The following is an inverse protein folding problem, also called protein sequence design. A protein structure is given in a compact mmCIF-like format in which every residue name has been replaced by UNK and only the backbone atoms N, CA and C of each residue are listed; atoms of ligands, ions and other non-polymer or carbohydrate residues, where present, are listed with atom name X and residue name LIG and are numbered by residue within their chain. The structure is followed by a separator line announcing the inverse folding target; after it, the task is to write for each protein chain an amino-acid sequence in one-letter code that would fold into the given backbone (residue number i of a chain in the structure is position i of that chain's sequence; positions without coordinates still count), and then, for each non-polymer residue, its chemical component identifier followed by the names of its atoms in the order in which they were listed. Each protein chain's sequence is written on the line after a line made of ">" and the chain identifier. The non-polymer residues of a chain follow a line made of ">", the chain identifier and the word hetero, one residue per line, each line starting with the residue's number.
data_IF_001160825844
#
_entry.id   IF_001160825844
#
_cell.length_a   1.000
_cell.length_b   1.000
_cell.length_c   1.000
_cell.angle_alpha   90.00
_cell.angle_beta   90.00
_cell.angle_gamma   90.00
#
_symmetry.space_group_name_H-M   'P 1'
#
loop_
_entity.id
_entity.type
_entity.pdbx_description
1 polymer ?
#
# COMPACT_ATOMS: atom_id res chain seq x y z
N UNK A 1 33.16 12.31 0.13
CA UNK A 1 32.78 12.86 1.88
C UNK A 1 31.54 12.67 2.43
N UNK A 2 31.12 11.57 2.79
CA UNK A 2 29.27 11.63 3.37
C UNK A 2 29.19 12.83 4.00
N UNK A 3 27.77 13.46 3.77
CA UNK A 3 27.78 14.54 4.00
C UNK A 3 26.89 14.26 5.81
N UNK A 4 27.57 14.52 6.69
CA UNK A 4 27.67 14.42 8.54
C UNK A 4 26.13 14.65 8.27
N UNK A 5 25.56 15.27 7.88
CA UNK A 5 23.91 15.93 7.94
C UNK A 5 23.21 16.41 6.67
N UNK A 6 22.55 15.03 6.18
CA UNK A 6 21.70 15.00 5.15
C UNK A 6 20.82 16.08 5.43
N UNK A 7 19.93 16.25 6.07
CA UNK A 7 18.80 16.93 5.93
C UNK A 7 18.66 18.62 5.87
N UNK A 8 19.42 19.09 6.11
CA UNK A 8 19.85 20.71 6.15
C UNK A 8 19.26 21.48 4.26
N UNK A 9 20.03 20.50 3.45
CA UNK A 9 19.81 21.23 2.49
C UNK A 9 18.26 21.37 1.71
N UNK A 10 17.65 19.80 2.07
CA UNK A 10 16.13 19.99 1.70
C UNK A 10 15.39 20.34 2.27
N UNK A 11 15.91 21.14 3.57
CA UNK A 11 15.15 21.80 4.63
C UNK A 11 15.17 23.11 3.72
N UNK A 12 16.21 24.08 3.37
CA UNK A 12 16.45 24.78 2.62
C UNK A 12 15.76 24.91 1.46
N UNK A 13 15.93 23.98 0.45
CA UNK A 13 14.91 24.22 -0.62
C UNK A 13 13.11 23.92 -0.25
N UNK A 14 12.93 23.58 0.52
CA UNK A 14 11.29 23.86 0.85
C UNK A 14 10.80 24.98 1.18
N UNK A 15 12.27 25.06 2.54
CA UNK A 15 11.79 26.55 2.65
C UNK A 15 11.39 28.12 2.12
N UNK A 16 12.93 27.74 0.84
CA UNK A 16 13.06 29.00 0.26
C UNK A 16 11.88 28.79 -0.97
N UNK A 17 11.09 27.78 -1.39
CA UNK A 17 9.65 27.21 -1.96
C UNK A 17 8.52 28.00 -1.43
N UNK A 18 8.54 27.94 0.13
CA UNK A 18 7.32 28.68 0.32
C UNK A 18 7.83 30.56 0.93
N UNK A 19 8.72 31.00 0.39
CA UNK A 19 8.99 32.42 0.04
C UNK A 19 9.58 32.55 1.75
N UNK A 20 10.19 31.88 2.41
CA UNK A 20 10.06 32.18 3.53
C UNK A 20 11.82 32.84 4.13
N UNK A 21 12.16 33.62 4.89
CA UNK A 21 13.77 34.29 4.78
C UNK A 21 13.94 33.20 6.26
N UNK A 22 15.30 33.10 6.34
CA UNK A 22 16.22 32.11 7.97
C UNK A 22 15.58 32.69 8.86
N UNK A 23 15.03 34.43 9.27
CA UNK A 23 14.32 34.68 10.49
C UNK A 23 13.09 34.29 10.85
N UNK A 24 11.97 34.13 9.70
CA UNK A 24 10.80 33.64 9.64
C UNK A 24 10.71 31.87 9.73
N UNK A 25 11.37 31.38 9.42
CA UNK A 25 11.62 29.67 9.50
C UNK A 25 12.11 29.37 10.72
N UNK A 26 12.91 30.58 11.06
CA UNK A 26 13.50 29.97 12.60
C UNK A 26 13.19 30.43 13.84
N UNK A 27 12.21 31.20 13.79
CA UNK A 27 11.14 32.17 14.49
C UNK A 27 11.61 31.74 15.72
N UNK A 28 11.16 31.47 17.24
CA UNK A 28 11.91 31.69 18.30
C UNK A 28 12.46 30.08 18.76
N UNK A 29 12.44 29.01 17.74
CA UNK A 29 12.94 28.01 17.47
C UNK A 29 14.49 27.76 17.70
N UNK A 30 15.14 27.90 16.74
CA UNK A 30 16.58 28.15 16.92
C UNK A 30 16.87 30.05 16.41
N UNK A 31 18.23 30.33 16.30
CA UNK A 31 18.95 31.65 15.83
C UNK A 31 18.90 30.92 15.01
N UNK A 32 18.36 32.29 13.92
CA UNK A 32 19.01 32.46 12.15
C UNK A 32 20.55 32.02 12.13
N UNK A 33 21.76 31.95 12.60
CA UNK A 33 22.76 32.04 12.29
C UNK A 33 22.87 30.53 12.86
N UNK A 34 22.00 29.72 13.35
CA UNK A 34 22.17 28.15 13.42
C UNK A 34 21.58 27.54 12.53
N UNK A 35 20.08 28.07 12.08
CA UNK A 35 19.55 27.19 11.12
C UNK A 35 20.10 27.49 10.08
N UNK A 36 21.09 28.54 9.72
CA UNK A 36 22.02 28.48 8.30
C UNK A 36 22.91 27.82 8.31
N UNK A 37 23.47 27.07 9.52
CA UNK A 37 24.65 25.93 9.72
C UNK A 37 23.88 24.64 9.36
N UNK A 38 22.73 24.40 9.64
CA UNK A 38 22.20 23.74 9.69
C UNK A 38 21.51 23.11 7.92
N UNK A 39 20.87 24.34 7.27
CA UNK A 39 20.89 24.45 6.13
C UNK A 39 21.59 23.66 5.07
N UNK A 40 23.35 24.46 5.79
CA UNK A 40 24.92 23.99 4.53
C UNK A 40 24.95 22.50 4.87
N UNK A 41 24.41 22.13 6.26
CA UNK A 41 24.62 20.50 6.23
C UNK A 41 26.47 20.65 7.27
N UNK A 42 26.35 21.96 7.96
CA UNK A 42 27.24 22.20 8.62
C UNK A 42 27.40 21.76 9.72
N UNK A 43 25.68 21.42 10.72
CA UNK A 43 25.67 21.48 11.95
C UNK A 43 24.36 20.20 11.87
N UNK A 44 24.03 19.52 12.86
CA UNK A 44 22.97 18.39 13.45
C UNK A 44 21.70 19.02 13.94
N UNK A 45 20.59 18.64 13.83
CA UNK A 45 19.57 19.48 14.78
C UNK A 45 18.95 18.11 16.06
N UNK A 46 18.58 18.64 17.03
CA UNK A 46 17.47 17.74 17.37
C UNK A 46 16.07 17.51 17.06
N UNK A 47 15.71 16.25 16.96
CA UNK A 47 14.04 16.11 16.51
C UNK A 47 13.36 16.70 16.83
N UNK A 48 13.09 17.33 18.03
CA UNK A 48 12.04 18.34 18.97
C UNK A 48 12.35 19.39 17.89
N UNK A 49 13.59 20.39 17.54
CA UNK A 49 13.54 21.52 16.42
C UNK A 49 13.40 21.21 15.25
N UNK A 50 13.48 19.99 14.77
CA UNK A 50 13.22 19.52 13.90
C UNK A 50 11.98 19.68 13.42
N UNK A 51 10.96 19.09 13.97
CA UNK A 51 9.93 18.91 14.16
C UNK A 51 9.26 20.56 14.16
N UNK A 52 9.48 21.37 15.14
CA UNK A 52 9.42 22.65 15.49
C UNK A 52 9.16 23.45 14.06
N UNK A 53 10.40 23.31 13.12
CA UNK A 53 10.76 23.98 12.25
C UNK A 53 9.87 23.71 11.04
N UNK A 54 9.07 21.97 10.69
CA UNK A 54 8.72 21.84 9.70
C UNK A 54 7.02 22.27 10.46
N UNK A 55 6.37 22.67 11.25
CA UNK A 55 5.89 23.25 11.92
C UNK A 55 5.65 24.73 11.61
N UNK A 56 6.87 25.14 11.22
CA UNK A 56 6.88 26.87 11.56
C UNK A 56 6.74 27.28 9.40
N UNK A 57 7.10 25.72 9.09
CA UNK A 57 7.50 25.76 7.37
C UNK A 57 5.65 25.52 6.84
N UNK A 58 4.68 25.26 7.93
CA UNK A 58 3.49 24.06 7.81
C UNK A 58 3.74 22.99 6.56
N UNK A 59 4.43 22.32 7.16
CA UNK A 59 4.73 20.74 6.31
C UNK A 59 4.81 20.01 7.39
N UNK A 60 4.26 18.87 6.99
CA UNK A 60 4.24 17.40 7.85
C UNK A 60 5.15 16.70 7.40
N UNK A 61 5.51 15.40 8.29
CA UNK A 61 7.17 14.35 7.89
C UNK A 61 6.89 14.28 6.86
N UNK A 62 5.57 13.39 5.77
CA UNK A 62 5.71 13.02 4.78
C UNK A 62 6.40 14.02 3.62
N UNK A 63 5.89 15.01 4.00
CA UNK A 63 6.37 16.17 3.05
C UNK A 63 7.86 16.33 2.88
N UNK A 64 8.40 16.51 3.79
CA UNK A 64 10.15 16.73 3.75
C UNK A 64 10.04 15.46 3.25
N UNK A 65 10.04 14.13 4.09
CA UNK A 65 10.61 12.58 3.50
C UNK A 65 10.38 12.71 1.72
N UNK A 66 9.51 13.13 1.40
CA UNK A 66 9.07 13.39 -0.07
C UNK A 66 10.09 13.83 -1.13
N UNK A 67 10.57 14.85 -0.10
CA UNK A 67 11.22 16.15 -1.02
C UNK A 67 12.75 15.54 -0.90
N UNK A 68 13.02 14.73 0.20
CA UNK A 68 14.12 14.05 0.68
C UNK A 68 14.54 13.17 -0.39
N UNK A 69 13.59 12.39 -0.19
CA UNK A 69 13.82 11.29 -1.45
C UNK A 69 14.57 11.81 -2.70
N UNK A 70 13.35 12.22 -3.14
CA UNK A 70 13.10 13.30 -4.49
C UNK A 70 14.32 13.62 -4.95
N UNK A 71 15.61 14.30 -3.88
CA UNK A 71 16.70 14.60 -4.09
C UNK A 71 17.86 14.28 -3.75
N UNK A 72 17.65 12.70 -3.32
CA UNK A 72 18.52 11.53 -3.45
C UNK A 72 18.67 11.21 -2.38
N UNK A 73 18.47 11.66 -1.00
CA UNK A 73 18.39 11.32 0.23
C UNK A 73 18.27 9.39 0.55
N UNK A 74 19.07 9.32 1.57
CA UNK A 74 18.49 7.73 1.77
C UNK A 74 17.84 7.39 2.89
N UNK A 75 16.58 7.22 2.28
CA UNK A 75 15.16 6.66 3.27
C UNK A 75 14.53 6.09 2.19
N UNK A 76 13.44 5.45 3.02
CA UNK A 76 13.15 4.20 2.71
C UNK A 76 11.90 4.69 1.43
N UNK A 77 11.48 5.93 1.28
CA UNK A 77 10.53 6.35 0.18
C UNK A 77 11.54 6.57 -1.62
N UNK A 78 12.66 6.45 -0.84
CA UNK A 78 13.43 7.15 -2.08
C UNK A 78 13.94 6.14 -3.48
N UNK A 79 13.53 4.37 -2.87
CA UNK A 79 13.37 3.54 -3.90
C UNK A 79 12.20 3.55 -4.82
N UNK A 80 11.43 3.58 -4.25
CA UNK A 80 9.82 3.90 -4.81
C UNK A 80 10.15 5.50 -5.70
N UNK A 81 10.61 6.56 -5.85
CA UNK A 81 10.78 7.77 -5.95
C UNK A 81 11.88 7.25 -7.53
N UNK A 82 13.17 7.15 -7.25
CA UNK A 82 13.71 6.31 -8.26
C UNK A 82 13.33 5.77 -9.33
N UNK A 83 12.26 4.47 -8.56
CA UNK A 83 11.72 3.66 -10.26
C UNK A 83 10.76 4.39 -10.66
N UNK A 84 9.91 5.24 -9.91
CA UNK A 84 8.90 6.06 -11.09
C UNK A 84 9.42 6.94 -11.64
N UNK A 85 10.68 7.89 -11.84
CA UNK A 85 11.57 8.58 -12.83
C UNK A 85 11.56 7.82 -13.99
N UNK A 86 11.79 6.89 -13.89
CA UNK A 86 12.45 5.34 -14.80
C UNK A 86 11.12 5.19 -15.80
N UNK A 87 9.89 4.90 -15.43
CA UNK A 87 8.72 3.90 -15.16
C UNK A 87 7.56 4.87 -16.01
N UNK A 88 7.49 4.74 -17.38
CA UNK A 88 6.25 5.30 -17.92
C UNK A 88 5.01 4.92 -18.61
N UNK A 89 5.38 3.34 -18.80
CA UNK A 89 4.77 2.06 -19.04
C UNK A 89 5.34 1.13 -18.65
N UNK A 90 4.61 -0.34 -18.58
CA UNK A 90 4.95 -1.64 -18.25
C UNK A 90 6.25 -1.97 -18.66
N UNK A 91 6.60 -2.02 -19.72
CA UNK A 91 7.52 -1.85 -20.73
C UNK A 91 9.15 -1.74 -19.78
N UNK A 92 8.91 -0.31 -19.70
CA UNK A 92 10.00 0.46 -18.75
C UNK A 92 10.31 -0.43 -17.59
N UNK A 93 9.29 -0.87 -17.04
CA UNK A 93 9.73 -2.08 -15.91
C UNK A 93 10.84 -2.76 -15.90
N UNK A 94 10.45 -4.02 -16.73
CA UNK A 94 11.93 -5.13 -17.34
C UNK A 94 12.89 -4.19 -17.56
N UNK A 95 12.99 -3.16 -18.40
CA UNK A 95 14.20 -2.35 -18.73
C UNK A 95 14.92 -1.96 -17.57
N UNK A 96 14.52 -1.33 -16.65
CA UNK A 96 15.08 -0.57 -15.65
C UNK A 96 14.95 -1.64 -14.00
N UNK A 97 14.71 -2.78 -14.45
CA UNK A 97 14.63 -4.00 -13.25
C UNK A 97 15.97 -3.95 -12.58
N UNK A 98 17.20 -3.87 -13.63
CA UNK A 98 18.47 -4.50 -13.10
C UNK A 98 18.90 -3.38 -12.79
N UNK A 99 19.29 -1.81 -13.29
CA UNK A 99 19.00 -0.93 -12.69
C UNK A 99 18.63 -0.43 -10.72
N UNK A 100 17.26 -0.79 -10.78
CA UNK A 100 16.70 -0.70 -10.08
C UNK A 100 17.37 -1.59 -8.43
N UNK A 101 17.33 -3.13 -8.41
CA UNK A 101 18.14 -3.96 -7.81
C UNK A 101 19.47 -3.39 -7.46
N UNK A 102 20.36 -2.87 -8.22
CA UNK A 102 21.37 -2.23 -7.91
C UNK A 102 21.46 -1.32 -6.63
N UNK A 103 20.68 -0.36 -6.60
CA UNK A 103 20.38 0.64 -5.67
C UNK A 103 20.31 -0.01 -4.57
N UNK A 104 19.92 -1.64 -4.23
CA UNK A 104 19.56 -1.86 -2.80
C UNK A 104 21.06 -2.28 -2.39
N UNK A 105 22.39 -2.64 -3.66
CA UNK A 105 23.70 -2.82 -3.19
C UNK A 105 24.40 -1.43 -2.09
N UNK A 106 23.56 0.03 -2.44
CA UNK A 106 24.01 1.15 -1.60
C UNK A 106 22.98 1.74 -0.61
N UNK A 107 21.28 1.26 -0.68
CA UNK A 107 20.86 2.02 -0.08
C UNK A 107 19.92 1.00 0.81
N UNK A 108 19.18 1.34 1.71
CA UNK A 108 18.50 0.30 2.83
C UNK A 108 19.80 -0.93 3.67
N UNK A 109 20.98 -0.45 3.33
CA UNK A 109 21.86 -1.45 3.58
C UNK A 109 21.81 -2.07 5.37
N UNK A 110 21.44 -1.48 6.35
CA UNK A 110 21.23 -0.87 7.71
C UNK A 110 19.77 -2.40 7.59
N UNK A 111 18.69 -2.32 6.65
CA UNK A 111 17.70 -3.26 6.78
C UNK A 111 17.67 -3.70 5.59
N UNK A 112 18.33 -5.03 5.92
CA UNK A 112 18.01 -6.19 4.17
C UNK A 112 16.91 -6.49 4.06
N UNK A 113 16.40 -6.94 5.19
CA UNK A 113 15.07 -7.33 5.02
C UNK A 113 13.64 -6.05 3.85
N UNK A 114 13.72 -5.46 5.09
CA UNK A 114 13.03 -4.08 4.35
C UNK A 114 13.46 -4.03 2.58
N UNK A 115 14.75 -4.02 2.19
CA UNK A 115 15.49 -3.35 0.90
C UNK A 115 14.61 -5.10 0.67
N UNK A 116 15.00 -6.23 0.84
CA UNK A 116 14.63 -7.62 -0.27
C UNK A 116 13.02 -7.66 -0.32
N UNK A 117 11.94 -6.55 0.96
CA UNK A 117 10.69 -6.28 0.55
C UNK A 117 10.53 -5.36 -0.67
N UNK A 118 10.65 -4.34 -0.86
CA UNK A 118 10.76 -3.56 -1.54
C UNK A 118 10.69 -4.22 -2.96
N UNK A 119 11.88 -4.64 -3.38
CA UNK A 119 12.38 -5.07 -4.48
C UNK A 119 11.65 -6.25 -4.85
N UNK A 120 10.64 -6.94 -4.02
CA UNK A 120 10.17 -8.02 -4.24
C UNK A 120 8.53 -7.72 -4.65
N UNK A 121 8.08 -6.57 -4.28
CA UNK A 121 6.74 -5.76 -4.22
C UNK A 121 7.01 -5.35 -5.87
N UNK A 122 8.44 -4.87 -6.33
CA UNK A 122 8.22 -4.83 -8.21
C UNK A 122 8.15 -5.95 -8.85
N UNK A 123 9.13 -7.06 -8.17
CA UNK A 123 9.19 -8.40 -9.11
C UNK A 123 8.03 -9.25 -9.20
N UNK A 124 7.37 -9.55 -7.99
CA UNK A 124 6.11 -10.55 -7.92
C UNK A 124 4.30 -9.45 -8.62
N UNK A 125 4.35 -7.81 -8.54
CA UNK A 125 4.07 -7.73 -9.11
C UNK A 125 4.04 -7.58 -10.84
N UNK A 126 4.78 -7.72 -11.72
CA UNK A 126 4.75 -7.67 -13.12
C UNK A 126 5.60 -9.13 -13.32
N UNK A 127 6.16 -9.98 -12.33
CA UNK A 127 5.81 -11.56 -13.40
C UNK A 127 4.65 -12.08 -12.55
N UNK A 128 3.83 -13.19 -13.93
CA UNK A 128 2.55 -13.27 -13.48
C UNK A 128 2.58 -14.24 -12.74
N UNK A 129 1.75 -14.33 -11.32
CA UNK A 129 1.56 -15.25 -10.00
C UNK A 129 1.80 -16.35 -10.81
N UNK A 130 2.96 -16.93 -10.69
CA UNK A 130 3.12 -18.87 -11.17
C UNK A 130 2.25 -19.17 -9.99
N UNK A 131 1.55 -20.36 -10.77
CA UNK A 131 0.81 -21.22 -9.67
C UNK A 131 1.67 -21.61 -8.52
N UNK A 132 0.89 -21.61 -7.49
CA UNK A 132 1.86 -21.96 -6.14
C UNK A 132 2.79 -23.13 -6.47
N UNK A 133 4.40 -22.72 -6.57
CA UNK A 133 5.68 -23.90 -6.52
C UNK A 133 6.22 -23.55 -5.25
N UNK A 134 6.56 -24.50 -5.19
CA UNK A 134 7.76 -25.13 -3.71
C UNK A 134 8.89 -23.98 -4.23
N UNK A 135 9.36 -23.59 -5.17
CA UNK A 135 10.74 -22.76 -5.62
C UNK A 135 10.20 -21.26 -5.21
N UNK A 136 9.03 -21.18 -5.61
CA UNK A 136 8.26 -19.82 -5.53
C UNK A 136 8.22 -19.51 -3.99
N UNK A 137 7.25 -20.33 -3.29
CA UNK A 137 7.63 -20.55 -1.75
C UNK A 137 8.62 -20.23 -0.77
N UNK A 138 9.98 -21.13 -1.05
CA UNK A 138 11.52 -21.12 -0.91
C UNK A 138 11.84 -19.53 -0.41
N UNK A 139 11.62 -18.62 -2.18
CA UNK A 139 12.11 -17.72 -2.21
C UNK A 139 11.37 -16.46 -1.43
N UNK A 140 10.27 -16.31 -0.71
CA UNK A 140 9.18 -15.80 -0.20
C UNK A 140 9.07 -16.43 1.67
N UNK A 141 9.90 -17.47 1.64
CA UNK A 141 9.47 -17.81 2.55
C UNK A 141 10.52 -16.83 4.24
N UNK A 142 11.70 -16.01 3.76
CA UNK A 142 11.80 -15.05 4.73
C UNK A 142 11.22 -13.99 5.43
N UNK A 143 10.58 -13.79 4.00
CA UNK A 143 9.38 -13.13 4.22
C UNK A 143 8.53 -13.01 5.25
N UNK A 144 7.95 -14.77 4.39
CA UNK A 144 6.67 -15.09 5.37
C UNK A 144 6.90 -15.21 7.10
N UNK A 145 8.03 -15.41 7.16
CA UNK A 145 8.86 -15.61 8.51
C UNK A 145 8.96 -14.05 9.29
N UNK A 146 9.23 -12.97 8.48
CA UNK A 146 9.05 -12.12 9.09
C UNK A 146 7.71 -11.55 9.36
N UNK A 147 7.07 -11.54 8.77
CA UNK A 147 5.26 -10.91 8.80
C UNK A 147 4.65 -11.98 9.46
N UNK A 148 4.86 -12.96 9.93
CA UNK A 148 4.42 -14.15 10.71
C UNK A 148 4.55 -13.81 12.50
N UNK A 149 6.01 -12.74 12.44
CA UNK A 149 6.15 -12.51 13.81
C UNK A 149 5.54 -10.54 14.30
N UNK A 150 5.47 -10.37 13.22
CA UNK A 150 5.20 -8.76 13.16
C UNK A 150 3.44 -8.63 14.13
N UNK A 151 3.41 -7.41 15.01
CA UNK A 151 1.55 -7.62 15.58
C UNK A 151 1.40 -5.99 14.60
N UNK A 152 2.32 -5.40 13.82
CA UNK A 152 1.57 -4.47 12.83
C UNK A 152 2.51 -4.06 11.59
N UNK A 153 2.04 -3.42 10.70
CA UNK A 153 2.57 -3.63 9.46
C UNK A 153 2.83 -2.83 8.86
N UNK A 154 3.78 -1.91 8.07
CA UNK A 154 3.99 -0.97 7.33
C UNK A 154 3.62 -0.99 6.19
N UNK A 155 3.42 0.19 5.50
CA UNK A 155 3.04 0.64 3.77
C UNK A 155 3.36 -0.82 2.97
N UNK A 156 4.66 -1.51 2.74
CA UNK A 156 5.33 -2.00 2.23
C UNK A 156 5.06 -3.48 2.36
N UNK A 157 5.16 -3.75 3.41
CA UNK A 157 4.67 -4.94 4.14
C UNK A 157 3.15 -5.40 3.83
N UNK A 158 2.24 -4.58 3.53
CA UNK A 158 0.41 -4.94 3.78
C UNK A 158 0.93 -5.02 2.12
N UNK A 159 1.49 -3.65 0.99
CA UNK A 159 1.71 -3.98 -0.50
C UNK A 159 2.47 -5.56 -0.79
N UNK A 160 3.25 -5.77 -0.10
CA UNK A 160 3.64 -7.46 -0.22
C UNK A 160 2.80 -8.70 -0.10
N UNK A 161 2.21 -8.72 1.28
CA UNK A 161 1.15 -9.46 1.35
C UNK A 161 -0.22 -9.59 0.33
N UNK A 162 -0.50 -8.51 0.15
CA UNK A 162 -1.59 -8.40 -1.31
C UNK A 162 -0.95 -9.63 -2.34
N UNK A 163 0.08 -9.27 -2.22
CA UNK A 163 1.22 -10.03 -3.48
C UNK A 163 1.20 -11.32 -3.28
N UNK A 164 1.60 -11.53 -1.86
CA UNK A 164 2.15 -13.16 -1.75
C UNK A 164 1.52 -14.35 -1.14
N UNK A 165 -0.52 -13.59 -0.90
CA UNK A 165 -1.08 -14.12 0.33
C UNK A 165 -1.59 -15.71 -0.46
N UNK A 166 -1.52 -15.70 -1.63
CA UNK A 166 -2.13 -16.65 -2.79
C UNK A 166 -0.64 -18.32 -2.12
N UNK A 167 0.32 -18.00 -1.66
CA UNK A 167 1.73 -18.66 -1.40
C UNK A 167 1.63 -18.71 -0.38
N UNK A 168 1.27 -17.86 0.66
CA UNK A 168 1.51 -18.04 2.10
C UNK A 168 0.73 -19.75 3.01
N UNK A 169 1.31 -19.68 3.81
CA UNK A 169 1.06 -20.63 4.93
C UNK A 169 -0.72 -20.63 5.60
N UNK A 170 -1.51 -21.28 5.96
CA UNK A 170 -2.92 -20.64 6.37
C UNK A 170 -2.67 -20.00 7.48
N UNK A 171 -1.59 -20.47 8.39
CA UNK A 171 -1.10 -19.98 9.89
C UNK A 171 -1.23 -18.50 9.96
N UNK A 172 -0.33 -17.59 8.73
CA UNK A 172 -0.02 -16.52 8.00
C UNK A 172 -1.05 -16.07 7.87
N UNK A 173 -2.18 -16.49 7.24
CA UNK A 173 -3.33 -15.66 6.60
C UNK A 173 -3.98 -15.86 7.47
N UNK A 174 -4.09 -16.44 9.02
CA UNK A 174 -5.24 -16.65 10.11
C UNK A 174 -4.07 -15.29 10.76
N UNK A 175 -3.20 -15.19 11.02
CA UNK A 175 -2.29 -14.32 11.78
C UNK A 175 -2.84 -12.80 10.88
N UNK A 176 -2.71 -13.07 9.60
CA UNK A 176 -2.87 -11.01 8.91
C UNK A 176 -4.66 -10.64 9.47
N UNK A 177 -5.30 -12.04 8.87
CA UNK A 177 -6.53 -11.63 9.50
C UNK A 177 -6.89 -11.16 10.61
N UNK A 178 -6.47 -11.48 11.57
CA UNK A 178 -6.52 -11.22 13.16
C UNK A 178 -5.56 -9.38 13.26
N UNK A 179 -4.78 -9.23 12.65
CA UNK A 179 -4.39 -8.26 12.83
C UNK A 179 -4.86 -6.84 11.67
N UNK A 180 -5.00 -7.55 10.88
CA UNK A 180 -5.11 -6.32 9.92
C UNK A 180 -6.91 -6.01 10.13
N UNK A 181 -7.91 -6.77 11.03
CA UNK A 181 -8.89 -6.44 11.62
C UNK A 181 -9.22 -5.73 12.46
N UNK A 182 -7.56 -5.78 13.47
CA UNK A 182 -7.50 -5.22 14.95
C UNK A 182 -6.62 -3.87 14.04
N UNK A 183 -6.10 -3.60 13.25
CA UNK A 183 -5.10 -2.21 12.96
C UNK A 183 -6.50 -1.63 11.81
N UNK A 184 -7.72 -2.46 11.51
CA UNK A 184 -8.34 -1.38 10.98
C UNK A 184 -9.63 -0.67 11.71
N UNK A 185 -9.88 -1.08 13.17
CA UNK A 185 -10.38 -1.02 13.84
C UNK A 185 -9.74 0.59 14.67
N UNK A 186 -8.50 0.78 14.77
CA UNK A 186 -7.50 1.58 15.70
C UNK A 186 -7.36 2.90 14.47
N UNK A 187 -7.12 2.21 13.07
CA UNK A 187 -6.67 3.35 11.89
C UNK A 187 -7.41 4.74 12.05
N UNK A 188 -6.67 6.03 11.67
CA UNK A 188 -7.24 7.24 12.06
C UNK A 188 -7.24 7.90 10.60
N UNK A 189 -6.00 7.18 9.81
CA UNK A 189 -5.71 8.22 8.25
C UNK A 189 -6.48 7.09 6.92
N UNK A 190 -6.52 7.89 6.30
CA UNK A 190 -7.32 7.27 4.94
C UNK A 190 -6.65 6.35 4.39
N UNK A 191 -5.20 6.59 3.71
CA UNK A 191 -4.27 5.77 3.18
C UNK A 191 -3.70 4.24 4.15
N UNK A 192 -4.02 4.81 5.34
CA UNK A 192 -3.58 3.34 5.98
C UNK A 192 -4.87 2.41 5.89
N UNK A 193 -6.24 3.50 5.96
CA UNK A 193 -7.09 2.35 6.05
C UNK A 193 -7.41 1.49 4.31
N UNK A 194 -7.16 2.52 3.32
CA UNK A 194 -6.64 2.14 1.86
C UNK A 194 -6.36 0.39 2.24
N UNK A 195 -4.68 0.52 2.52
CA UNK A 195 -3.83 -0.58 2.47
C UNK A 195 -4.17 -1.33 3.49
N UNK A 196 -5.12 -1.26 4.67
CA UNK A 196 -5.36 -2.57 5.39
C UNK A 196 -7.03 -3.32 4.51
N UNK A 197 -7.64 -2.43 4.09
CA UNK A 197 -8.43 -3.07 3.20
C UNK A 197 -8.50 -3.61 2.21
N UNK A 198 -7.36 -3.55 1.02
CA UNK A 198 -7.04 -4.49 0.06
C UNK A 198 -6.18 -5.49 0.78
N UNK A 199 -5.43 -4.98 2.15
CA UNK A 199 -4.75 -6.93 2.32
C UNK A 199 -6.19 -7.43 3.23
N UNK A 200 -7.24 -7.64 3.61
CA UNK A 200 -8.26 -7.60 4.09
C UNK A 200 -8.81 -8.55 2.81
N UNK A 201 -9.44 -7.50 1.72
CA UNK A 201 -9.72 -8.06 0.44
C UNK A 201 -9.09 -9.51 -0.02
N UNK A 202 -7.92 -9.48 -0.39
CA UNK A 202 -6.70 -10.37 -0.68
C UNK A 202 -6.87 -11.29 0.36
N UNK A 203 -7.22 -11.14 2.13
CA UNK A 203 -7.23 -12.58 2.65
C UNK A 203 -8.23 -13.04 2.66
N UNK A 204 -9.85 -12.33 2.25
CA UNK A 204 -10.94 -12.79 2.57
C UNK A 204 -10.77 -14.01 1.02
N UNK A 205 -10.73 -13.28 0.01
CA UNK A 205 -10.50 -13.97 -1.44
C UNK A 205 -9.63 -15.35 -1.19
N UNK A 206 -8.75 -14.95 -0.63
CA UNK A 206 -8.02 -16.22 -0.08
C UNK A 206 -8.64 -17.39 0.73
N UNK A 207 -9.36 -17.17 1.65
CA UNK A 207 -10.07 -18.08 2.27
C UNK A 207 -11.59 -18.51 1.74
N UNK A 208 -12.15 -17.86 0.92
CA UNK A 208 -12.84 -18.11 -0.11
C UNK A 208 -12.46 -18.63 -1.34
N UNK A 209 -11.39 -18.80 -2.08
CA UNK A 209 -11.18 -20.07 -3.04
C UNK A 209 -10.67 -21.25 -2.43
N UNK A 210 -10.19 -21.07 -0.92
CA UNK A 210 -9.60 -22.18 -0.50
C UNK A 210 -10.79 -23.37 0.54
N UNK A 211 -12.35 -22.82 -0.03
CA UNK A 211 -13.52 -23.34 0.51
C UNK A 211 -13.88 -22.76 1.85
N UNK A 212 -12.77 -22.09 2.86
CA UNK A 212 -12.86 -21.27 4.01
C UNK A 212 -14.20 -20.36 3.93
N UNK A 213 -15.16 -20.41 3.54
CA UNK A 213 -16.69 -19.33 2.75
C UNK A 213 -16.80 -18.75 3.88
N UNK A 214 -17.08 -19.13 5.21
CA UNK A 214 -18.03 -18.50 6.70
C UNK A 214 -16.41 -17.76 7.23
N UNK A 215 -15.13 -18.11 6.89
CA UNK A 215 -13.95 -17.07 7.43
C UNK A 215 -13.63 -16.35 6.47
N UNK A 216 -14.17 -16.19 5.21
CA UNK A 216 -13.97 -14.93 4.24
C UNK A 216 -15.43 -13.74 4.78
N UNK A 217 -16.44 -14.80 4.80
CA UNK A 217 -17.33 -13.59 5.41
C UNK A 217 -17.78 -12.93 6.41
N UNK A 218 -16.71 -13.73 7.46
CA UNK A 218 -16.66 -12.84 8.27
C UNK A 218 -15.83 -11.59 8.55
N UNK A 219 -14.98 -12.14 8.01
CA UNK A 219 -13.98 -10.48 7.54
C UNK A 219 -14.80 -9.54 7.04
N UNK A 220 -15.55 -10.06 5.81
CA UNK A 220 -16.15 -8.93 4.86
C UNK A 220 -17.31 -8.24 6.05
N UNK A 221 -17.78 -8.76 6.71
CA UNK A 221 -19.39 -8.58 7.97
C UNK A 221 -18.53 -7.56 8.91
N UNK A 222 -17.43 -8.03 9.31
CA UNK A 222 -16.62 -7.29 10.49
C UNK A 222 -16.00 -5.62 9.92
N UNK A 223 -15.83 -5.61 8.32
CA UNK A 223 -15.49 -4.09 7.67
C UNK A 223 -16.53 -4.07 7.49
N UNK A 224 -17.55 -4.15 6.98
CA UNK A 224 -18.80 -3.24 6.98
C UNK A 224 -19.89 -2.74 8.34
N UNK A 225 -19.18 -3.55 8.78
CA UNK A 225 -20.10 -2.96 10.88
C UNK A 225 -19.33 -1.62 11.01
N UNK A 226 -18.11 -1.59 10.68
CA UNK A 226 -17.26 -0.58 10.88
C UNK A 226 -17.61 0.71 10.49
N UNK A 227 -18.38 1.90 11.26
CA UNK A 227 -18.21 3.33 10.32
C UNK A 227 -17.13 3.88 10.50
N UNK A 228 -16.52 4.63 9.73
CA UNK A 228 -15.83 5.83 10.20
C UNK A 228 -15.75 6.85 9.00
N UNK A 229 -15.15 8.07 9.71
CA UNK A 229 -15.73 9.00 8.97
C UNK A 229 -15.38 9.39 7.81
N UNK A 230 -13.95 8.44 7.35
CA UNK A 230 -13.28 8.81 6.26
C UNK A 230 -14.01 8.09 4.78
N UNK A 231 -15.38 7.25 5.20
CA UNK A 231 -16.16 5.93 4.48
C UNK A 231 -16.26 6.26 3.32
N UNK A 232 -16.59 7.44 2.77
CA UNK A 232 -16.62 8.09 1.43
C UNK A 232 -15.58 7.84 0.40
N UNK A 233 -14.39 8.50 0.97
CA UNK A 233 -12.95 7.92 0.64
C UNK A 233 -12.63 6.55 0.23
N UNK A 234 -13.16 5.41 1.05
CA UNK A 234 -13.12 3.89 0.71
C UNK A 234 -13.99 3.73 -0.38
N UNK A 235 -14.69 4.27 -0.81
CA UNK A 235 -15.48 3.81 -1.60
C UNK A 235 -14.88 2.86 -3.03
N UNK A 236 -13.81 3.03 -3.23
CA UNK A 236 -13.57 1.80 -4.57
C UNK A 236 -12.53 0.71 -3.55
N UNK A 237 -11.89 0.63 -2.69
CA UNK A 237 -11.57 -0.32 -1.73
C UNK A 237 -12.89 -1.05 -1.48
N UNK A 238 -14.10 -0.57 -0.67
CA UNK A 238 -15.04 -1.10 -0.32
C UNK A 238 -15.80 -1.39 -1.42
N UNK A 239 -15.67 -1.06 -2.33
CA UNK A 239 -16.49 -1.97 -4.05
C UNK A 239 -16.07 -3.15 -4.14
N UNK A 240 -14.10 -3.11 -4.30
CA UNK A 240 -13.69 -4.57 -4.33
C UNK A 240 -13.75 -5.68 -3.47
N UNK A 241 -13.89 -5.26 -1.96
CA UNK A 241 -14.46 -6.29 -1.36
C UNK A 241 -15.88 -6.41 -1.06
N UNK A 242 -16.26 -5.81 -1.58
CA UNK A 242 -18.19 -6.05 -2.44
C UNK A 242 -18.27 -6.90 -3.58
N UNK A 243 -17.26 -6.72 -4.50
CA UNK A 243 -16.73 -7.86 -5.11
C UNK A 243 -16.35 -9.07 -5.00
N UNK A 244 -15.67 -9.32 -3.97
CA UNK A 244 -14.92 -10.88 -3.60
C UNK A 244 -15.81 -11.61 -2.21
N UNK A 245 -17.12 -10.55 -1.36
CA UNK A 245 -18.30 -11.00 -0.93
C UNK A 245 -19.03 -11.49 -1.77
N UNK A 246 -19.57 -10.83 -2.72
CA UNK A 246 -20.42 -11.40 -4.04
C UNK A 246 -19.70 -13.03 -4.53
N UNK A 247 -18.21 -13.08 -4.96
CA UNK A 247 -18.07 -14.14 -5.07
C UNK A 247 -17.64 -15.48 -4.19
N UNK A 248 -17.03 -14.65 -3.53
CA UNK A 248 -18.01 -16.01 -1.99
C UNK A 248 -19.25 -16.41 -1.71
N UNK A 249 -20.02 -15.93 -1.91
CA UNK A 249 -21.65 -16.16 -1.85
C UNK A 249 -21.84 -17.30 -2.89
N UNK A 250 -20.84 -16.82 -4.11
CA UNK A 250 -21.50 -17.85 -5.30
C UNK A 250 -20.97 -18.99 -5.23
N UNK A 251 -19.33 -19.22 -4.71
CA UNK A 251 -18.77 -20.57 -3.97
C UNK A 251 -19.24 -21.26 -2.98
N UNK A 252 -19.94 -20.45 -2.28
CA UNK A 252 -20.52 -20.75 -0.94
C UNK A 252 -21.96 -21.23 -1.17
N UNK A 253 -22.57 -21.66 -2.89
CA UNK A 253 -23.95 -22.01 -3.03
C UNK A 253 -24.86 -21.14 -2.60
N UNK A 254 -24.93 -20.16 -2.35
CA UNK A 254 -25.95 -18.83 -1.44
C UNK A 254 -26.89 -18.25 -2.51
N UNK A 255 -27.87 -18.03 -2.63
CA UNK A 255 -28.84 -17.87 -3.60
C UNK A 255 -28.86 -15.96 -3.66
N UNK A 256 -28.41 -15.43 -2.35
CA UNK A 256 -28.35 -13.93 -2.39
C UNK A 256 -27.31 -13.40 -3.01
N UNK A 257 -26.58 -14.17 -3.63
CA UNK A 257 -25.11 -13.53 -4.49
C UNK A 257 -26.08 -13.00 -5.71
N UNK A 258 -26.62 -13.72 -6.04
CA UNK A 258 -27.44 -13.44 -7.49
C UNK A 258 -28.15 -11.69 -7.52
N UNK A 259 -28.94 -11.69 -5.89
CA UNK A 259 -29.14 -10.43 -5.73
C UNK A 259 -28.42 -9.14 -5.44
N UNK A 260 -27.37 -9.62 -5.23
CA UNK A 260 -25.87 -8.69 -4.65
C UNK A 260 -25.19 -8.39 -5.97
N UNK A 261 -25.02 -9.49 -6.94
CA UNK A 261 -24.43 -9.12 -7.89
C UNK A 261 -25.28 -8.38 -9.23
N UNK A 262 -26.35 -8.51 -9.11
CA UNK A 262 -27.42 -7.62 -9.88
C UNK A 262 -27.65 -5.64 -9.25
N UNK A 263 -27.14 -5.80 -8.25
CA UNK A 263 -27.05 -4.62 -7.39
C UNK A 263 -25.38 -3.77 -7.93
N UNK A 264 -24.54 -4.64 -7.63
CA UNK A 264 -23.30 -4.33 -8.00
C UNK A 264 -23.34 -4.39 -9.54
N UNK A 265 -23.17 -5.05 -10.57
CA UNK A 265 -23.92 -4.68 -12.15
C UNK A 265 -24.31 -3.13 -12.16
N UNK A 266 -25.42 -3.34 -11.61
CA UNK A 266 -25.99 -1.95 -11.70
C UNK A 266 -25.15 -0.32 -11.83
N UNK A 267 -24.74 -0.52 -10.07
CA UNK A 267 -23.61 0.16 -9.68
C UNK A 267 -22.42 0.53 -10.44
N UNK A 268 -21.93 -0.52 -11.29
CA UNK A 268 -20.94 -0.63 -12.28
C UNK A 268 -21.17 0.26 -13.24
N UNK A 269 -22.39 -0.43 -14.28
CA UNK A 269 -23.12 0.28 -14.81
C UNK A 269 -23.36 1.53 -15.15
N UNK A 270 -23.89 2.12 -13.72
CA UNK A 270 -23.78 3.41 -13.51
C UNK A 270 -22.15 4.38 -13.33
N UNK A 271 -21.58 3.80 -12.87
CA UNK A 271 -20.32 4.41 -12.95
C UNK A 271 -19.39 4.70 -13.75
N UNK A 272 -19.80 4.14 -15.24
CA UNK A 272 -19.09 4.16 -16.70
C UNK A 272 -19.31 5.40 -17.03
N UNK A 273 -20.05 6.39 -16.49
CA UNK A 273 -19.92 8.01 -17.06
C UNK A 273 -18.78 8.59 -16.44
N UNK A 274 -17.94 7.91 -15.34
CA UNK A 274 -16.83 8.27 -15.00
C UNK A 274 -15.52 7.82 -15.72
N UNK A 275 -15.42 6.50 -16.08
CA UNK A 275 -14.58 6.25 -16.92
C UNK A 275 -15.42 4.86 -18.10
N UNK A 276 -15.33 4.99 -19.08
CA UNK A 276 -16.43 4.31 -19.52
C UNK A 276 -15.08 3.06 -20.06
N UNK A 277 -13.77 2.95 -20.23
CA UNK A 277 -12.98 1.76 -20.96
C UNK A 277 -12.43 1.11 -19.19
N UNK A 278 -12.73 1.51 -18.64
CA UNK A 278 -12.26 1.26 -16.78
C UNK A 278 -13.42 0.18 -16.38
N UNK A 279 -14.66 0.76 -16.10
CA UNK A 279 -15.88 0.09 -16.02
C UNK A 279 -16.29 -0.58 -17.07
N UNK A 280 -15.92 -0.61 -18.35
CA UNK A 280 -16.68 -1.80 -19.33
C UNK A 280 -15.39 -3.34 -19.20
N UNK A 281 -14.42 -2.96 -18.95
CA UNK A 281 -13.63 -4.06 -19.07
C UNK A 281 -14.13 -4.35 -17.39
N UNK A 282 -13.97 -3.88 -16.20
CA UNK A 282 -14.23 -4.35 -15.15
C UNK A 282 -15.84 -5.00 -15.08
N UNK A 283 -16.71 -4.42 -15.83
CA UNK A 283 -18.06 -5.43 -15.69
C UNK A 283 -17.72 -6.89 -16.38
N UNK A 284 -17.26 -6.71 -17.82
CA UNK A 284 -17.09 -8.21 -18.66
C UNK A 284 -16.29 -8.67 -17.71
N UNK A 285 -15.17 -8.63 -16.66
CA UNK A 285 -14.70 -9.29 -16.20
C UNK A 285 -15.67 -10.08 -14.46
N UNK A 286 -16.28 -9.42 -14.26
CA UNK A 286 -17.06 -9.48 -13.04
C UNK A 286 -18.70 -10.46 -13.67
N UNK A 287 -18.58 -10.24 -14.60
CA UNK A 287 -19.74 -11.01 -15.39
C UNK A 287 -19.35 -12.53 -15.32
N UNK A 288 -18.34 -12.44 -16.03
CA UNK A 288 -17.61 -13.95 -16.40
C UNK A 288 -17.06 -14.46 -14.78
N UNK A 289 -16.67 -14.21 -14.10
CA UNK A 289 -16.74 -14.35 -12.88
C UNK A 289 -17.89 -14.82 -12.63
N UNK A 290 -19.10 -14.13 -11.99
CA UNK A 290 -20.29 -14.39 -11.33
C UNK A 290 -20.45 -15.74 -12.38
N UNK A 291 -20.56 -15.58 -13.24
CA UNK A 291 -21.64 -16.88 -14.18
C UNK A 291 -20.39 -18.41 -13.96
N UNK A 292 -18.83 -17.94 -14.00
CA UNK A 292 -17.90 -19.38 -13.67
C UNK A 292 -17.82 -19.64 -12.49
N UNK A 293 -18.85 -18.77 -11.50
CA UNK A 293 -18.81 -19.04 -9.49
C UNK A 293 -19.77 -19.67 -9.48
N UNK A 294 -21.04 -19.15 -10.58
CA UNK A 294 -22.60 -19.34 -10.00
C UNK A 294 -22.84 -21.57 -10.08
N UNK A 295 -23.32 -21.63 -9.10
CA UNK A 295 -23.56 -23.43 -8.85
C UNK A 295 -25.30 -23.42 -8.56
N UNK A 296 -25.69 -22.21 -8.66
CA UNK A 296 -27.24 -22.45 -7.66
C UNK A 296 -28.39 -22.57 -8.90
N UNK A 297 -27.91 -22.81 -10.36
CA UNK A 297 -28.91 -23.36 -11.15
C UNK A 297 -29.82 -22.25 -11.63
N UNK A 298 -29.84 -20.94 -10.92
CA UNK A 298 -31.06 -19.77 -11.66
C UNK A 298 -29.73 -18.85 -12.22
N UNK A 299 -30.59 -18.48 -13.54
CA UNK A 299 -29.85 -16.90 -14.17
C UNK A 299 -28.92 -15.77 -13.50
N UNK A 300 -28.23 -15.52 -13.66
CA UNK A 300 -27.62 -14.30 -13.19
C UNK A 300 -28.48 -12.76 -13.80
N UNK A 301 -28.41 -13.19 -14.96
CA UNK A 301 -29.18 -11.61 -15.67
C UNK A 301 -30.08 -12.31 -16.93
#
# INVERSE_FOLDING_TARGET
>A
MSNLYPFGPTFKQLREKRGLSLKEAASTIVSPQFLSRFEKGEKGISLENFNRLLIALGLEWKDFAAAFADNGGDCIEFPAYEFSKHITNEEDIFRYLPEYEKLFDRYLTDNPTQADILLKIIKLGHYPTIAKSEETVEKIQPVINHLMKLETFTSSELELYCRIVNHCPLELVEHMSKQLLFMYKQSVDTDTYIRILNGLTFTAKHFSKQGYHLRADNIIKEVKKLQTFERGYLAIPLMFLEVEHIYNQFRWNKTEAIELAKNMLNYLESAKFIDQNYYSNFIKAFIYNCHKLNKTGEDLF
#
